data_IF_708525812112
#
_entry.id   IF_708525812112
#
_cell.length_a   1.000
_cell.length_b   1.000
_cell.length_c   1.000
_cell.angle_alpha   90.00
_cell.angle_beta   90.00
_cell.angle_gamma   90.00
#
_symmetry.space_group_name_H-M   'P 1'
#
loop_
_entity.id
_entity.type
_entity.pdbx_description
1 polymer ?
#
# COMPACT_ATOMS: atom_id res chain seq x y z
N UNK A 1 -22.28 -18.19 -1.50
CA UNK A 1 -22.39 -17.48 -0.42
C UNK A 1 -23.30 -17.92 0.56
N UNK A 2 -22.44 -18.54 2.08
CA UNK A 2 -23.54 -19.33 2.81
C UNK A 2 -23.65 -18.36 3.97
N UNK A 3 -25.18 -17.76 3.90
CA UNK A 3 -24.66 -17.65 5.55
C UNK A 3 -25.33 -17.78 6.25
N UNK A 4 -24.23 -17.58 7.42
CA UNK A 4 -23.98 -17.93 8.68
C UNK A 4 -24.47 -17.74 9.67
N UNK A 5 -25.64 -17.81 10.31
CA UNK A 5 -25.95 -16.88 11.76
C UNK A 5 -25.03 -16.90 12.54
N UNK A 6 -24.36 -15.65 12.62
CA UNK A 6 -23.62 -15.38 13.90
C UNK A 6 -24.26 -14.05 14.89
N UNK A 7 -24.24 -15.17 16.44
CA UNK A 7 -24.76 -14.38 16.94
C UNK A 7 -23.96 -13.07 17.51
N UNK A 8 -24.66 -11.82 17.65
CA UNK A 8 -23.93 -10.80 18.07
C UNK A 8 -23.44 -10.68 19.45
N UNK A 9 -22.53 -10.37 19.81
CA UNK A 9 -22.31 -9.90 21.27
C UNK A 9 -23.29 -9.13 22.03
N UNK A 10 -24.10 -8.20 21.73
CA UNK A 10 -25.00 -6.96 22.46
C UNK A 10 -26.26 -7.19 21.83
N UNK A 11 -26.72 -7.92 21.46
CA UNK A 11 -28.44 -7.74 21.14
C UNK A 11 -28.71 -9.50 21.18
N UNK A 12 -28.93 -9.63 22.43
CA UNK A 12 -29.24 -11.06 22.87
C UNK A 12 -30.72 -10.96 23.27
N UNK A 13 -31.93 -9.88 22.98
CA UNK A 13 -32.95 -10.02 22.91
C UNK A 13 -33.56 -10.78 21.50
N UNK A 14 -34.72 -11.54 21.05
CA UNK A 14 -34.94 -12.06 20.26
C UNK A 14 -36.04 -10.64 19.36
N UNK A 15 -36.03 -10.40 18.71
CA UNK A 15 -36.59 -9.33 17.45
C UNK A 15 -37.95 -10.72 16.93
N UNK A 16 -38.66 -10.12 16.51
CA UNK A 16 -40.08 -10.91 15.50
C UNK A 16 -39.46 -11.73 14.42
N UNK A 17 -38.26 -11.45 13.82
CA UNK A 17 -37.51 -12.19 13.02
C UNK A 17 -36.48 -12.76 13.73
N UNK A 18 -35.81 -12.74 14.36
CA UNK A 18 -34.59 -14.06 15.01
C UNK A 18 -35.54 -15.52 14.86
N UNK A 19 -35.36 -16.02 13.61
CA UNK A 19 -35.73 -17.32 13.35
C UNK A 19 -34.77 -18.65 14.04
N UNK A 20 -35.60 -19.24 14.67
CA UNK A 20 -34.86 -20.36 15.34
C UNK A 20 -33.37 -20.95 14.30
N UNK A 21 -32.53 -21.10 14.95
CA UNK A 21 -31.48 -21.44 14.50
C UNK A 21 -31.42 -22.99 14.58
N UNK A 22 -31.78 -23.80 13.14
CA UNK A 22 -31.78 -25.08 12.90
C UNK A 22 -30.28 -25.32 13.14
N UNK A 23 -29.53 -26.65 13.43
CA UNK A 23 -28.46 -27.50 13.10
C UNK A 23 -28.58 -27.54 11.77
N UNK A 24 -27.01 -27.37 10.99
CA UNK A 24 -26.50 -27.46 9.96
C UNK A 24 -26.31 -29.11 9.70
N UNK A 25 -27.46 -30.17 10.31
CA UNK A 25 -27.09 -31.47 9.97
C UNK A 25 -28.05 -32.11 8.75
N UNK A 26 -27.41 -32.89 8.47
CA UNK A 26 -28.14 -33.58 7.06
C UNK A 26 -29.61 -33.74 6.81
N UNK A 27 -30.33 -34.20 8.21
CA UNK A 27 -31.47 -33.67 8.24
C UNK A 27 -32.49 -32.37 8.14
N UNK A 28 -31.67 -31.96 8.41
CA UNK A 28 -32.37 -30.43 8.12
C UNK A 28 -32.20 -30.02 6.58
N UNK A 29 -33.21 -29.81 6.08
CA UNK A 29 -33.99 -29.57 4.59
C UNK A 29 -32.98 -28.48 3.97
N UNK A 30 -32.24 -27.40 4.64
CA UNK A 30 -31.69 -26.13 4.82
C UNK A 30 -29.54 -26.69 4.63
N UNK A 31 -29.83 -28.01 4.85
CA UNK A 31 -28.47 -28.01 4.95
C UNK A 31 -27.36 -27.72 4.36
N UNK A 32 -26.58 -26.92 4.35
CA UNK A 32 -25.65 -26.46 3.27
C UNK A 32 -24.49 -27.34 3.72
N UNK A 33 -24.05 -28.31 2.93
CA UNK A 33 -22.60 -29.05 2.95
C UNK A 33 -21.15 -27.88 3.34
N UNK A 34 -20.74 -28.56 4.14
CA UNK A 34 -19.37 -27.65 4.78
C UNK A 34 -18.38 -28.16 3.32
N UNK A 35 -18.20 -26.84 2.53
CA UNK A 35 -17.39 -26.94 1.15
C UNK A 35 -15.70 -26.93 1.98
N UNK A 36 -14.95 -27.54 1.82
CA UNK A 36 -13.33 -27.37 2.00
C UNK A 36 -13.51 -25.51 1.66
N UNK A 37 -12.55 -24.58 3.06
CA UNK A 37 -11.84 -23.35 2.71
C UNK A 37 -11.46 -23.46 0.98
N UNK A 38 -12.71 -23.45 -0.03
CA UNK A 38 -12.45 -22.66 -1.35
C UNK A 38 -11.98 -21.42 -0.86
N UNK A 39 -10.69 -21.45 -1.88
CA UNK A 39 -10.17 -20.67 -2.28
C UNK A 39 -10.42 -19.32 -2.93
N UNK A 40 -11.35 -18.43 -2.37
CA UNK A 40 -12.34 -17.42 -2.83
C UNK A 40 -11.96 -15.89 -3.80
N UNK A 41 -10.58 -15.96 -3.85
CA UNK A 41 -9.64 -15.25 -5.01
C UNK A 41 -8.51 -15.77 -4.78
N UNK A 42 -7.89 -16.13 -5.83
CA UNK A 42 -6.16 -15.65 -5.97
C UNK A 42 -6.21 -14.34 -6.77
N UNK A 43 -5.45 -13.47 -6.14
CA UNK A 43 -5.35 -12.21 -7.04
C UNK A 43 -4.55 -12.36 -8.38
N UNK A 44 -4.97 -12.77 -9.28
CA UNK A 44 -3.82 -12.74 -10.44
C UNK A 44 -3.78 -11.37 -11.13
N UNK A 45 -2.78 -10.49 -10.55
CA UNK A 45 -2.68 -9.26 -10.96
C UNK A 45 -2.37 -9.93 -12.88
N UNK A 46 -2.22 -8.87 -13.77
CA UNK A 46 -1.62 -9.06 -15.02
C UNK A 46 -0.45 -8.88 -15.19
N UNK A 47 0.66 -10.30 -14.37
CA UNK A 47 1.72 -10.43 -14.29
C UNK A 47 1.89 -11.56 -15.69
N UNK A 48 2.28 -11.60 -16.93
CA UNK A 48 2.77 -11.90 -17.55
C UNK A 48 3.34 -13.59 -17.35
N UNK A 49 2.49 -14.58 -17.64
CA UNK A 49 3.32 -16.16 -17.67
C UNK A 49 4.55 -16.34 -17.43
N UNK A 50 5.40 -15.94 -18.02
CA UNK A 50 6.77 -15.86 -17.92
C UNK A 50 7.37 -15.15 -16.30
N UNK A 51 6.74 -14.58 -15.76
CA UNK A 51 6.99 -14.01 -14.26
C UNK A 51 6.72 -15.15 -13.61
N UNK A 52 5.55 -15.97 -14.12
CA UNK A 52 5.32 -16.92 -13.23
C UNK A 52 6.16 -18.19 -13.07
N UNK A 53 6.62 -18.69 -14.59
CA UNK A 53 7.33 -19.81 -14.63
C UNK A 53 8.94 -19.23 -13.93
N UNK A 54 9.18 -17.63 -14.41
CA UNK A 54 10.37 -17.80 -13.20
C UNK A 54 10.53 -17.68 -11.82
N UNK A 55 9.18 -17.76 -11.22
CA UNK A 55 9.30 -17.63 -9.75
C UNK A 55 9.11 -19.22 -9.61
N UNK A 56 8.35 -20.08 -10.40
CA UNK A 56 8.59 -21.29 -10.18
C UNK A 56 10.13 -22.23 -10.37
N UNK A 57 10.63 -21.60 -10.98
CA UNK A 57 12.15 -22.00 -11.37
C UNK A 57 12.95 -20.98 -10.15
N UNK A 58 12.82 -20.51 -9.59
CA UNK A 58 13.84 -19.74 -8.46
C UNK A 58 13.77 -20.63 -7.42
N UNK A 59 12.24 -21.02 -7.08
CA UNK A 59 12.33 -22.48 -5.98
C UNK A 59 13.26 -23.86 -6.60
N UNK A 60 13.48 -23.89 -7.17
CA UNK A 60 13.73 -24.82 -8.01
C UNK A 60 15.54 -24.91 -7.54
N UNK A 61 15.66 -23.62 -7.56
CA UNK A 61 17.86 -23.54 -7.63
C UNK A 61 18.27 -22.88 -6.93
N UNK A 62 17.26 -22.27 -5.72
CA UNK A 62 17.39 -21.07 -4.71
C UNK A 62 17.72 -22.39 -3.53
N UNK A 63 19.34 -22.49 -2.75
CA UNK A 63 19.65 -22.97 -1.62
C UNK A 63 18.97 -22.45 -0.12
N UNK A 64 18.70 -21.20 -0.03
CA UNK A 64 17.32 -21.05 0.55
C UNK A 64 16.43 -20.90 0.51
N UNK A 65 15.66 -22.11 0.19
CA UNK A 65 14.57 -22.79 -0.15
C UNK A 65 14.17 -23.78 1.49
N UNK A 66 15.52 -23.92 1.94
CA UNK A 66 15.28 -24.37 3.53
C UNK A 66 15.74 -23.53 4.38
N UNK A 67 15.81 -21.96 4.60
CA UNK A 67 15.62 -21.13 5.50
C UNK A 67 14.24 -20.96 5.44
N UNK A 68 14.08 -20.54 3.96
CA UNK A 68 12.30 -20.46 3.64
C UNK A 68 11.30 -21.24 4.24
N UNK A 69 12.01 -21.92 4.56
CA UNK A 69 10.92 -23.64 4.54
C UNK A 69 10.82 -23.57 5.82
N UNK A 70 11.93 -23.30 7.12
CA UNK A 70 11.83 -23.30 8.15
C UNK A 70 11.30 -21.75 8.90
N UNK A 71 11.67 -20.51 8.77
CA UNK A 71 10.67 -19.53 8.55
C UNK A 71 9.40 -19.46 8.46
N UNK A 72 9.24 -20.24 6.94
CA UNK A 72 7.73 -20.38 7.16
C UNK A 72 6.83 -21.79 7.42
N UNK A 73 7.38 -22.82 7.95
CA UNK A 73 6.77 -23.85 8.26
C UNK A 73 5.78 -23.84 9.55
N UNK A 74 5.99 -23.09 10.26
CA UNK A 74 5.08 -22.35 11.48
C UNK A 74 4.05 -21.73 11.03
N UNK A 75 4.59 -20.83 10.52
CA UNK A 75 3.38 -19.92 9.39
C UNK A 75 2.08 -21.00 8.46
N UNK A 76 3.01 -22.13 8.26
CA UNK A 76 2.04 -23.34 6.87
C UNK A 76 1.15 -24.32 7.86
N UNK A 77 1.69 -24.36 9.53
CA UNK A 77 1.38 -25.16 10.12
C UNK A 77 -0.07 -24.69 10.58
N UNK A 78 0.15 -23.60 10.47
CA UNK A 78 -1.07 -22.10 11.24
C UNK A 78 -1.82 -21.38 9.87
N UNK A 79 -1.35 -22.27 8.85
CA UNK A 79 -2.51 -22.23 7.80
C UNK A 79 -2.37 -20.87 7.11
N UNK A 80 -1.47 -20.31 7.25
CA UNK A 80 -1.22 -18.86 6.40
C UNK A 80 -0.37 -19.06 5.28
N UNK A 81 0.26 -19.88 4.90
CA UNK A 81 0.95 -20.59 3.55
C UNK A 81 -0.47 -21.54 2.90
N UNK A 82 -0.21 -21.78 1.43
CA UNK A 82 -0.56 -23.06 0.99
C UNK A 82 0.33 -23.27 -0.40
N UNK A 83 0.94 -24.65 -0.95
CA UNK A 83 1.45 -24.96 -1.42
C UNK A 83 0.65 -25.42 -2.75
N UNK A 84 0.98 -24.75 -3.56
CA UNK A 84 0.71 -24.80 -4.97
C UNK A 84 1.13 -25.09 -6.58
N UNK A 85 1.72 -26.07 -7.00
CA UNK A 85 2.26 -25.85 -8.08
C UNK A 85 3.74 -26.20 -8.02
N UNK A 86 4.26 -26.31 -6.61
CA UNK A 86 5.63 -25.98 -6.57
C UNK A 86 5.95 -24.67 -6.04
N UNK A 87 5.25 -24.12 -5.54
CA UNK A 87 5.59 -22.45 -5.23
C UNK A 87 4.33 -22.48 -4.13
N UNK A 88 5.08 -21.07 -2.86
CA UNK A 88 4.09 -20.90 -1.87
C UNK A 88 3.15 -19.57 -2.25
N UNK A 89 1.87 -19.83 -1.83
CA UNK A 89 1.21 -18.68 -1.54
C UNK A 89 0.62 -18.18 0.12
N UNK A 90 1.04 -16.85 -0.17
CA UNK A 90 0.40 -16.24 1.14
C UNK A 90 -0.70 -15.60 1.47
N UNK A 91 -1.38 -16.63 2.38
CA UNK A 91 -2.70 -16.68 2.48
C UNK A 91 -3.03 -15.28 3.77
N UNK A 92 -3.59 -14.02 3.49
CA UNK A 92 -4.23 -13.52 4.41
C UNK A 92 -5.86 -13.79 4.53
N UNK A 93 -6.73 -13.22 5.50
CA UNK A 93 -8.33 -13.23 5.80
C UNK A 93 -9.31 -13.11 4.54
N UNK A 94 -8.75 -12.22 3.54
CA UNK A 94 -9.28 -12.02 2.16
C UNK A 94 -8.70 -12.30 0.88
N UNK A 95 -7.51 -11.89 1.38
CA UNK A 95 -6.02 -12.56 -0.18
C UNK A 95 -5.31 -13.60 -0.24
N UNK A 96 -5.17 -14.54 -1.21
CA UNK A 96 -4.02 -15.20 -1.54
C UNK A 96 -3.21 -14.57 -2.40
N UNK A 97 -1.50 -14.49 -2.19
CA UNK A 97 -0.67 -13.69 -2.82
C UNK A 97 0.50 -14.62 -3.37
N UNK A 98 1.17 -14.31 -4.26
CA UNK A 98 2.79 -15.61 -4.26
C UNK A 98 3.63 -14.89 -3.30
N UNK A 99 4.11 -16.14 -2.91
CA UNK A 99 5.11 -15.78 -2.12
C UNK A 99 6.28 -15.73 -2.83
N UNK A 100 7.52 -14.56 -2.74
CA UNK A 100 8.84 -14.61 -3.64
C UNK A 100 9.65 -15.45 -2.63
N UNK A 101 10.92 -15.54 -3.08
CA UNK A 101 12.39 -15.64 -2.58
C UNK A 101 13.25 -15.15 -3.02
N UNK A 102 13.30 -14.81 -4.40
CA UNK A 102 14.19 -14.15 -4.92
C UNK A 102 14.64 -12.77 -5.80
N UNK A 103 15.51 -11.98 -4.89
CA UNK A 103 15.66 -10.55 -5.19
C UNK A 103 15.37 -10.30 -6.67
N UNK A 104 15.44 -10.91 -7.63
CA UNK A 104 15.29 -10.07 -8.66
C UNK A 104 14.02 -10.15 -9.76
N UNK A 105 13.02 -11.29 -8.62
CA UNK A 105 11.69 -10.70 -8.54
C UNK A 105 11.35 -9.83 -7.90
N UNK A 106 11.40 -9.83 -6.18
CA UNK A 106 10.86 -8.63 -5.78
C UNK A 106 11.42 -7.58 -6.01
N UNK A 107 12.55 -7.35 -6.61
CA UNK A 107 12.98 -5.82 -7.66
C UNK A 107 12.24 -5.77 -8.55
N UNK A 108 11.19 -6.48 -9.76
CA UNK A 108 10.07 -6.72 -10.60
C UNK A 108 8.92 -6.25 -9.88
N UNK A 109 8.49 -6.87 -8.81
CA UNK A 109 7.67 -6.28 -8.23
C UNK A 109 7.51 -4.52 -7.45
N UNK A 110 8.43 -4.36 -7.34
CA UNK A 110 8.98 -2.99 -6.83
C UNK A 110 9.03 -2.14 -7.92
N UNK A 111 9.20 -2.08 -8.66
CA UNK A 111 9.43 -1.63 -9.99
C UNK A 111 8.42 -1.21 -10.52
N UNK A 112 7.02 -2.19 -10.45
CA UNK A 112 5.88 -2.12 -11.07
C UNK A 112 5.39 -1.49 -10.71
N UNK A 113 5.08 -1.62 -8.97
CA UNK A 113 3.62 -1.06 -7.96
C UNK A 113 4.27 -0.12 -8.49
N UNK A 114 5.54 0.72 -8.13
CA UNK A 114 6.06 2.00 -7.90
C UNK A 114 6.58 3.35 -9.07
N UNK A 115 7.54 2.34 -9.93
CA UNK A 115 7.95 2.88 -10.98
C UNK A 115 7.36 2.99 -12.63
N UNK A 116 6.33 1.99 -12.86
CA UNK A 116 6.31 1.64 -14.16
C UNK A 116 5.35 2.74 -14.22
N UNK A 117 5.16 3.06 -15.54
CA UNK A 117 4.53 3.99 -16.04
C UNK A 117 3.08 4.13 -16.01
N UNK A 118 2.82 3.33 -15.90
CA UNK A 118 1.00 2.69 -15.52
C UNK A 118 0.68 2.97 -13.84
N UNK A 119 1.28 3.01 -12.85
CA UNK A 119 1.92 3.03 -11.53
C UNK A 119 1.39 4.73 -11.07
N UNK A 120 2.01 5.54 -11.98
CA UNK A 120 2.07 7.15 -11.14
C UNK A 120 2.81 7.21 -10.59
N UNK A 121 4.34 6.73 -9.82
CA UNK A 121 4.82 6.90 -9.03
C UNK A 121 4.11 6.99 -7.56
N UNK A 122 2.96 6.43 -6.85
CA UNK A 122 2.26 6.56 -5.96
C UNK A 122 3.25 6.82 -4.62
N UNK A 123 2.75 7.37 -3.68
CA UNK A 123 3.21 7.10 -2.14
C UNK A 123 3.63 6.11 -1.36
N UNK A 124 4.60 6.20 -0.65
CA UNK A 124 4.82 4.94 -0.02
C UNK A 124 3.62 4.02 0.53
N UNK A 125 2.87 4.07 0.86
CA UNK A 125 1.61 4.01 1.78
C UNK A 125 0.77 3.34 0.65
N UNK A 126 0.75 4.04 -0.42
CA UNK A 126 0.00 3.44 -1.77
C UNK A 126 0.90 2.31 -2.22
N UNK A 127 1.95 2.30 -2.15
CA UNK A 127 2.87 1.25 -3.00
C UNK A 127 2.95 -0.02 -1.78
N UNK A 128 2.47 0.25 -0.39
CA UNK A 128 2.43 -0.89 0.29
C UNK A 128 1.25 -1.88 0.09
N UNK A 129 -0.09 -0.60 -0.58
CA UNK A 129 -0.77 -1.14 -0.39
C UNK A 129 -1.09 -2.49 -1.85
N UNK A 130 -0.72 -1.77 -2.78
CA UNK A 130 -0.22 -2.34 -3.94
C UNK A 130 0.44 -3.82 -4.06
N UNK A 131 1.66 -3.66 -3.20
CA UNK A 131 2.56 -5.12 -2.75
C UNK A 131 1.91 -5.96 -2.37
N UNK A 132 0.92 -5.46 -1.27
CA UNK A 132 -0.02 -6.38 -0.34
C UNK A 132 -1.06 -6.72 -1.41
N UNK A 133 -0.92 -6.52 -2.49
CA UNK A 133 -2.22 -7.56 -3.34
C UNK A 133 -1.35 -8.14 -4.28
N UNK A 134 -0.18 -7.83 -4.51
CA UNK A 134 0.24 -8.34 -5.75
C UNK A 134 1.18 -10.23 -5.42
N UNK A 135 2.17 -9.74 -4.13
CA UNK A 135 3.08 -10.59 -3.96
C UNK A 135 3.20 -10.18 -2.06
N UNK A 136 4.47 -11.30 -1.47
CA UNK A 136 4.28 -11.55 -0.38
C UNK A 136 5.74 -11.64 -0.36
N UNK A 137 6.90 -11.31 0.74
CA UNK A 137 7.95 -11.86 0.95
C UNK A 137 8.35 -11.57 2.82
N UNK A 138 9.75 -12.47 3.12
CA UNK A 138 10.26 -11.90 4.65
C UNK A 138 10.26 -10.52 4.56
N UNK A 139 9.79 -9.42 5.53
CA UNK A 139 10.58 -7.78 5.82
C UNK A 139 9.62 -7.00 4.29
N UNK A 140 9.20 -7.48 3.66
CA UNK A 140 8.47 -6.52 2.03
C UNK A 140 7.96 -5.34 2.82
N UNK A 141 7.69 -5.22 3.72
CA UNK A 141 7.39 -3.58 4.47
C UNK A 141 8.27 -3.03 4.41
N UNK A 142 9.68 -3.40 4.69
CA UNK A 142 10.61 -2.96 5.13
C UNK A 142 11.15 -2.50 4.06
N UNK A 143 11.30 -3.27 2.66
CA UNK A 143 11.99 -3.40 1.15
C UNK A 143 11.29 -2.39 -0.03
N UNK A 144 9.75 -2.12 0.79
CA UNK A 144 8.97 -0.61 -0.10
C UNK A 144 9.62 0.35 0.32
N UNK A 145 10.07 0.71 2.16
CA UNK A 145 9.67 1.60 2.48
C UNK A 145 11.62 2.00 1.60
N UNK A 146 12.10 1.34 1.99
CA UNK A 146 13.46 1.37 1.41
C UNK A 146 13.80 2.38 0.28
N UNK A 147 13.05 0.88 -0.50
CA UNK A 147 12.78 1.45 -2.22
C UNK A 147 12.04 2.51 -2.42
N UNK A 148 11.45 3.01 -1.84
CA UNK A 148 10.64 4.66 -1.52
C UNK A 148 11.54 5.47 -1.72
N UNK A 149 11.94 5.38 -0.58
CA UNK A 149 13.44 6.58 -0.31
C UNK A 149 14.15 6.55 -0.91
N UNK A 150 14.93 5.44 -1.06
CA UNK A 150 16.25 5.30 -2.22
C UNK A 150 15.37 6.15 -3.80
N UNK A 151 14.22 6.61 -4.38
CA UNK A 151 13.71 6.94 -5.66
C UNK A 151 13.80 8.36 -5.69
N UNK A 152 14.74 8.95 -6.21
CA UNK A 152 15.73 10.00 -7.06
C UNK A 152 14.28 10.95 -7.09
N UNK A 153 13.17 10.85 -7.99
CA UNK A 153 11.95 10.93 -8.14
C UNK A 153 10.95 11.37 -6.83
N UNK A 154 10.91 10.75 -6.39
CA UNK A 154 10.21 10.65 -5.00
C UNK A 154 10.76 11.74 -3.51
N UNK A 155 12.06 11.60 -3.45
CA UNK A 155 13.08 12.48 -2.83
C UNK A 155 12.54 13.71 -3.65
N UNK A 156 12.67 14.60 -4.64
CA UNK A 156 12.19 15.68 -4.78
C UNK A 156 11.38 16.42 -5.11
N UNK A 157 10.15 15.18 -5.55
CA UNK A 157 8.58 15.37 -5.37
C UNK A 157 8.29 15.83 -3.81
N UNK A 158 8.57 14.84 -3.04
CA UNK A 158 8.49 14.81 -1.29
C UNK A 158 9.30 15.90 -0.56
N UNK A 159 10.03 16.76 -1.46
CA UNK A 159 10.73 17.79 -0.45
C UNK A 159 9.82 18.28 1.04
N UNK A 160 10.08 18.19 2.12
CA UNK A 160 9.31 19.02 2.83
C UNK A 160 9.10 20.15 2.56
N UNK A 161 7.97 20.47 2.51
CA UNK A 161 7.46 21.72 2.24
C UNK A 161 7.30 22.27 3.62
N UNK A 162 8.13 22.46 4.50
CA UNK A 162 8.30 23.22 5.81
C UNK A 162 8.29 24.50 5.41
N UNK A 163 7.38 25.08 5.39
CA UNK A 163 7.30 26.49 5.36
C UNK A 163 8.48 27.76 5.79
N UNK A 164 9.28 27.65 4.96
CA UNK A 164 10.43 28.99 6.13
C UNK A 164 9.37 29.40 7.56
N UNK A 165 9.51 29.25 8.38
CA UNK A 165 8.41 29.98 9.48
C UNK A 165 8.33 30.93 9.41
N UNK A 166 8.07 31.57 8.94
CA UNK A 166 7.82 32.99 8.02
C UNK A 166 8.01 34.18 9.46
N UNK A 167 8.89 34.86 9.60
CA UNK A 167 9.80 35.50 10.65
C UNK A 167 8.21 36.65 11.22
N UNK A 168 7.89 36.46 11.91
CA UNK A 168 6.56 37.54 12.05
C UNK A 168 6.98 39.16 12.32
N UNK A 169 7.27 39.34 10.82
CA UNK A 169 7.70 41.08 11.22
C UNK A 169 6.63 41.93 11.90
N UNK A 170 6.84 42.07 13.52
CA UNK A 170 6.22 42.86 13.32
C UNK A 170 6.00 44.43 12.52
N UNK A 171 4.98 44.40 11.78
CA UNK A 171 4.71 45.58 11.34
C UNK A 171 4.14 47.33 11.76
N UNK A 172 5.45 47.85 12.01
CA UNK A 172 5.11 48.97 13.18
C UNK A 172 3.64 49.67 12.55
N UNK A 173 2.92 50.30 13.41
CA UNK A 173 1.57 50.60 13.07
C UNK A 173 2.03 51.82 12.69
N UNK A 174 1.34 52.71 11.42
CA UNK A 174 1.84 54.01 10.70
C UNK A 174 0.68 54.99 11.32
N UNK A 175 2.01 55.94 12.61
CA UNK A 175 1.27 57.10 12.99
C UNK A 175 0.13 57.97 12.52
N UNK A 176 -0.18 57.48 11.46
CA UNK A 176 -1.11 58.93 11.07
C UNK A 176 -1.92 58.18 9.81
N UNK A 177 -3.30 58.31 9.58
CA UNK A 177 -3.90 57.93 8.46
C UNK A 177 -3.43 58.16 7.25
N UNK A 178 -3.54 57.02 6.47
CA UNK A 178 -3.44 57.59 4.73
C UNK A 178 -4.72 58.09 4.30
N UNK A 179 -4.07 59.57 4.84
CA UNK A 179 -5.05 60.60 4.39
C UNK A 179 -4.41 61.79 4.75
N UNK A 180 -4.65 62.77 3.10
CA UNK A 180 -4.01 64.14 2.65
C UNK A 180 -2.56 64.11 3.50
N UNK A 181 -2.14 63.96 2.18
CA UNK A 181 -1.08 65.11 1.53
C UNK A 181 -1.41 66.08 0.20
N UNK A 182 -2.35 66.48 0.06
CA UNK A 182 -1.99 67.48 -0.78
C UNK A 182 -1.04 68.67 -0.21
N UNK A 183 -0.09 69.19 -1.16
CA UNK A 183 0.67 70.07 -1.39
C UNK A 183 2.32 69.41 -1.50
N UNK A 184 2.66 69.96 -2.36
CA UNK A 184 4.18 69.54 -2.14
C UNK A 184 4.80 68.99 -4.08
N UNK A 185 4.64 70.02 -4.95
CA UNK A 185 5.50 70.10 -6.33
C UNK A 185 6.94 69.65 -5.85
N UNK A 186 7.15 68.84 -6.23
CA UNK A 186 8.85 69.03 -6.10
C UNK A 186 9.71 67.63 -6.98
N UNK A 187 9.94 68.27 -8.04
CA UNK A 187 10.68 67.50 -9.64
C UNK A 187 11.61 66.96 -8.76
N UNK A 188 12.51 65.80 -8.62
CA UNK A 188 13.68 65.04 -9.40
C UNK A 188 13.91 63.93 -9.87
N UNK A 189 13.20 64.17 -11.16
CA UNK A 189 13.64 63.45 -12.25
C UNK A 189 15.61 63.24 -12.30
N UNK A 190 16.26 62.36 -11.89
CA UNK A 190 17.44 62.08 -11.81
C UNK A 190 17.91 60.97 -12.54
N UNK A 191 18.64 61.33 -13.93
CA UNK A 191 18.74 60.37 -15.25
C UNK A 191 19.71 59.28 -14.48
N UNK A 192 19.77 58.03 -15.20
CA UNK A 192 20.59 56.99 -15.16
C UNK A 192 21.63 57.32 -16.15
N UNK A 193 22.69 57.61 -15.68
CA UNK A 193 23.76 57.45 -16.71
C UNK A 193 24.31 56.40 -16.82
N UNK A 194 24.30 55.48 -18.60
CA UNK A 194 24.79 54.38 -18.95
C UNK A 194 26.75 54.87 -18.94
N UNK A 195 27.18 53.62 -18.26
CA UNK A 195 28.35 53.50 -18.65
C UNK A 195 28.52 52.70 -19.64
N UNK A 196 29.25 53.73 -21.01
CA UNK A 196 30.47 52.51 -21.96
C UNK A 196 31.54 52.12 -20.87
N UNK A 197 32.08 51.59 -21.39
CA UNK A 197 33.40 50.98 -21.64
C UNK A 197 32.87 49.44 -22.39
#
# INVERSE_FOLDING_TARGET
MTIVHTSGNINKNADGLSRWPLENTPENTACVPQEENHVEGICVTDIGTEFFNQAKESYKMDKNYHILYETWKKAYDEGRFHLLDGMLYHRTKNTCVMALNDRTMINTILLECHDSVSAGHPSEDRTLERVKTCSWWPNWKKDVAEYCQNGDRCQKANRATGKKFGIRIQIQEPKYPLGNSLHGLGNHFTPRRRQKL
#
